data_IF_915993036817
#
_entry.id   IF_915993036817
#
_cell.length_a   1.000
_cell.length_b   1.000
_cell.length_c   1.000
_cell.angle_alpha   90.00
_cell.angle_beta   90.00
_cell.angle_gamma   90.00
#
_symmetry.space_group_name_H-M   'P 1'
#
loop_
_entity.id
_entity.type
_entity.pdbx_description
1 polymer ?
#
# COMPACT_ATOMS: atom_id res chain seq x y z
N UNK A 1 -9.97 -1.58 -7.40
CA UNK A 1 -8.77 -1.06 -8.55
C UNK A 1 -8.81 -1.22 -9.85
N UNK A 2 -9.07 -2.51 -9.95
CA UNK A 2 -9.29 -2.89 -12.00
C UNK A 2 -10.07 -2.71 -12.34
N UNK A 3 -11.48 -2.27 -12.30
CA UNK A 3 -12.57 -1.48 -12.25
C UNK A 3 -11.69 -0.05 -13.29
N UNK A 4 -11.19 0.49 -12.32
CA UNK A 4 -11.05 1.92 -12.03
C UNK A 4 -9.73 2.16 -13.28
N UNK A 5 -8.86 1.12 -13.33
CA UNK A 5 -8.08 0.94 -14.77
C UNK A 5 -8.46 0.72 -15.58
N UNK A 6 -9.31 -0.41 -15.50
CA UNK A 6 -9.90 -0.54 -17.25
C UNK A 6 -11.02 0.80 -17.81
N UNK A 7 -11.43 1.30 -16.54
CA UNK A 7 -12.70 2.65 -17.30
C UNK A 7 -11.00 3.28 -17.66
N UNK A 8 -10.35 4.18 -17.08
CA UNK A 8 -9.11 4.94 -16.92
C UNK A 8 -8.10 4.69 -18.81
N UNK A 9 -8.49 3.25 -19.13
CA UNK A 9 -7.59 2.77 -20.52
C UNK A 9 -7.89 2.82 -21.30
N UNK A 10 -9.48 3.00 -21.47
CA UNK A 10 -10.61 3.18 -22.65
C UNK A 10 -10.73 1.50 -23.09
N UNK A 11 -10.94 0.51 -21.61
CA UNK A 11 -10.77 -0.74 -22.18
C UNK A 11 -9.88 -1.47 -22.63
N UNK A 12 -8.52 -1.36 -21.89
CA UNK A 12 -7.24 -1.57 -22.12
C UNK A 12 -6.79 -1.20 -23.49
N UNK A 13 -7.31 -0.24 -24.49
CA UNK A 13 -6.82 -0.04 -25.78
C UNK A 13 -5.47 0.46 -25.62
N UNK A 14 -5.36 1.60 -24.62
CA UNK A 14 -4.51 2.90 -24.42
C UNK A 14 -3.11 2.49 -23.59
N UNK A 15 -2.66 1.28 -24.02
CA UNK A 15 -1.82 0.71 -23.11
C UNK A 15 -0.31 2.38 -22.93
N UNK A 16 -0.50 3.43 -23.51
CA UNK A 16 0.35 4.46 -23.09
C UNK A 16 -0.05 4.95 -22.13
N UNK A 17 -1.51 5.03 -22.17
CA UNK A 17 -1.95 5.76 -20.83
C UNK A 17 -1.77 5.12 -19.36
N UNK A 18 -1.79 3.99 -19.95
CA UNK A 18 -1.50 2.63 -18.61
C UNK A 18 -0.41 2.84 -18.36
N UNK A 19 0.64 2.96 -19.15
CA UNK A 19 2.00 3.08 -18.68
C UNK A 19 2.56 5.16 -18.01
N UNK A 20 1.46 5.87 -18.31
CA UNK A 20 2.00 6.77 -17.88
C UNK A 20 0.89 6.91 -16.54
N UNK A 21 -0.03 6.38 -16.04
CA UNK A 21 -0.02 5.72 -14.85
C UNK A 21 0.77 5.25 -13.60
N UNK A 22 1.11 4.55 -14.30
CA UNK A 22 2.13 3.72 -13.73
C UNK A 22 2.88 4.22 -13.29
N UNK A 23 3.92 5.18 -14.25
CA UNK A 23 5.22 6.16 -13.78
C UNK A 23 4.45 6.80 -12.71
N UNK A 24 3.16 7.51 -12.53
CA UNK A 24 3.01 8.55 -12.00
C UNK A 24 2.87 7.66 -10.24
N UNK A 25 2.39 6.78 -10.42
CA UNK A 25 2.54 5.71 -9.25
C UNK A 25 3.77 5.37 -8.84
N UNK A 26 4.84 4.70 -9.35
CA UNK A 26 6.06 4.74 -9.14
C UNK A 26 7.06 6.12 -8.32
N UNK A 27 6.16 7.04 -9.16
CA UNK A 27 7.37 8.17 -8.60
C UNK A 27 6.05 8.48 -7.30
N UNK A 28 5.09 8.51 -7.37
CA UNK A 28 4.05 8.68 -5.74
C UNK A 28 4.67 7.92 -4.79
N UNK A 29 4.97 6.49 -5.23
CA UNK A 29 5.05 5.44 -4.02
C UNK A 29 7.22 6.04 -3.35
N UNK A 30 7.67 6.25 -4.59
CA UNK A 30 9.18 6.65 -3.89
C UNK A 30 8.97 8.21 -3.21
N UNK A 31 7.94 8.92 -3.68
CA UNK A 31 7.94 10.26 -2.75
C UNK A 31 7.88 10.03 -1.56
N UNK A 32 6.67 8.95 -0.89
CA UNK A 32 5.77 8.28 0.33
C UNK A 32 7.22 7.47 0.80
N UNK A 33 8.24 6.68 0.25
CA UNK A 33 9.71 6.00 0.69
C UNK A 33 10.40 7.08 1.20
N UNK A 34 10.36 7.79 0.13
CA UNK A 34 11.56 8.98 0.56
C UNK A 34 11.32 10.12 1.90
N UNK A 35 9.90 10.24 1.52
CA UNK A 35 9.12 10.82 3.66
C UNK A 35 9.35 9.93 4.48
N UNK A 36 9.13 8.70 4.52
CA UNK A 36 9.24 7.57 5.70
C UNK A 36 10.76 7.89 5.84
N UNK A 37 11.74 7.67 5.26
CA UNK A 37 13.14 7.78 5.70
C UNK A 37 13.75 9.21 5.93
N UNK A 38 12.93 10.20 5.29
CA UNK A 38 13.67 11.81 5.58
C UNK A 38 13.14 11.63 7.67
N UNK A 39 12.37 11.04 8.09
CA UNK A 39 11.41 11.04 9.25
C UNK A 39 12.11 9.71 9.90
N UNK A 40 12.24 8.73 9.60
CA UNK A 40 12.58 7.50 10.12
C UNK A 40 14.36 7.35 10.33
N UNK A 41 15.23 7.99 9.54
CA UNK A 41 16.42 8.15 9.08
C UNK A 41 17.27 8.58 10.39
N UNK A 42 18.13 8.09 10.84
CA UNK A 42 19.23 8.05 11.97
C UNK A 42 19.84 9.46 11.76
N UNK A 43 20.40 10.58 12.44
CA UNK A 43 21.58 11.62 12.22
C UNK A 43 22.70 11.00 11.66
N UNK A 44 22.84 11.53 10.28
CA UNK A 44 23.59 11.36 9.20
C UNK A 44 23.63 10.50 7.97
N UNK A 45 21.93 9.98 7.71
CA UNK A 45 21.59 10.08 6.47
C UNK A 45 21.51 10.62 5.55
N UNK A 46 22.36 10.08 4.75
CA UNK A 46 22.47 11.48 3.36
C UNK A 46 21.37 10.63 2.19
N UNK A 47 20.76 11.95 1.59
CA UNK A 47 19.27 11.33 0.66
C UNK A 47 20.12 10.99 -0.51
N UNK A 48 21.29 11.35 -0.93
CA UNK A 48 22.45 10.08 -1.98
C UNK A 48 21.45 8.79 -2.06
N UNK A 49 21.55 8.06 -1.06
CA UNK A 49 21.06 6.78 -0.50
C UNK A 49 19.93 6.39 -1.20
N UNK A 50 19.09 7.13 -1.42
CA UNK A 50 17.50 6.99 -2.43
C UNK A 50 17.52 6.76 -3.21
N UNK A 51 18.78 7.13 -3.70
CA UNK A 51 19.28 7.56 -5.23
C UNK A 51 19.32 5.68 -5.47
N UNK A 52 19.72 5.04 -4.89
CA UNK A 52 20.57 3.63 -5.37
C UNK A 52 18.78 2.87 -5.72
N UNK A 53 17.65 3.15 -4.96
CA UNK A 53 16.53 2.73 -4.75
C UNK A 53 15.73 3.05 -6.53
N UNK A 54 16.04 3.58 -7.30
CA UNK A 54 15.56 4.01 -8.38
C UNK A 54 16.79 3.23 -9.67
N UNK A 55 18.20 3.35 -9.06
CA UNK A 55 18.85 1.85 -9.76
C UNK A 55 18.70 0.65 -9.85
N UNK A 56 17.62 0.20 -9.34
CA UNK A 56 17.02 -1.15 -8.90
C UNK A 56 16.42 -1.53 -9.76
N UNK A 57 16.56 -2.20 -11.47
CA UNK A 57 16.12 -2.84 -12.63
C UNK A 57 14.71 -3.23 -12.40
N UNK A 58 14.80 -4.21 -11.26
CA UNK A 58 13.85 -4.95 -10.90
C UNK A 58 12.69 -4.28 -10.28
N UNK A 59 13.14 -3.61 -9.58
CA UNK A 59 11.42 -2.16 -9.12
C UNK A 59 11.35 -1.31 -10.79
N UNK A 60 11.44 -1.34 -11.61
CA UNK A 60 11.45 -0.23 -12.45
C UNK A 60 10.83 -1.32 -13.69
N UNK A 61 11.33 -2.59 -13.97
CA UNK A 61 10.23 -3.63 -14.38
C UNK A 61 9.34 -3.88 -13.72
N UNK A 62 8.94 -4.20 -13.04
CA UNK A 62 7.98 -4.65 -11.97
C UNK A 62 6.96 -3.20 -12.52
N UNK A 63 7.13 -2.16 -11.88
CA UNK A 63 6.03 -0.96 -12.30
C UNK A 63 5.82 -0.47 -13.45
N UNK A 64 6.75 -0.11 -14.49
CA UNK A 64 6.84 0.30 -15.86
C UNK A 64 6.79 -0.36 -16.93
N UNK A 65 7.12 -2.00 -16.72
CA UNK A 65 7.35 -2.69 -18.12
C UNK A 65 5.97 -3.86 -17.76
N UNK A 66 5.72 -4.21 -16.78
CA UNK A 66 4.31 -5.25 -16.38
C UNK A 66 3.50 -5.47 -15.86
N UNK A 67 3.31 -3.84 -15.81
CA UNK A 67 2.36 -2.99 -14.84
C UNK A 67 1.29 -3.79 -13.60
N UNK A 68 1.84 -4.59 -13.18
CA UNK A 68 1.68 -5.31 -12.21
C UNK A 68 0.62 -4.78 -11.11
N UNK A 69 0.23 -5.19 -10.41
CA UNK A 69 -0.75 -5.20 -9.40
C UNK A 69 -0.21 -4.76 -7.85
N UNK A 70 1.14 -5.03 -8.22
CA UNK A 70 1.85 -4.76 -6.88
C UNK A 70 2.10 -2.98 -6.45
N UNK A 71 2.25 -2.59 -7.71
CA UNK A 71 2.46 -0.98 -7.40
C UNK A 71 1.77 -0.32 -6.42
N UNK A 72 -0.11 -0.74 -6.90
CA UNK A 72 -1.04 0.26 -6.43
C UNK A 72 -0.87 -0.66 -4.87
N UNK A 73 -0.47 -1.51 -4.50
CA UNK A 73 -0.50 -2.35 -3.04
C UNK A 73 0.84 -1.56 -2.44
N UNK A 74 1.68 -1.29 -2.98
CA UNK A 74 2.98 -1.25 -2.08
C UNK A 74 2.67 0.03 -1.72
N UNK A 75 2.18 0.92 -2.58
CA UNK A 75 1.83 2.99 -2.38
C UNK A 75 1.02 2.32 -1.08
N UNK A 76 -0.01 2.12 -1.43
CA UNK A 76 -1.06 1.68 -0.22
C UNK A 76 -0.25 1.52 1.48
N UNK A 77 0.69 0.03 1.35
CA UNK A 77 1.44 -0.46 2.35
C UNK A 77 2.46 0.93 3.04
N UNK A 78 2.97 1.19 2.09
CA UNK A 78 3.85 2.71 2.61
C UNK A 78 3.01 3.87 3.07
N UNK A 79 2.36 4.28 2.08
CA UNK A 79 1.42 5.23 3.19
C UNK A 79 0.75 4.58 4.62
N UNK A 80 0.41 3.56 4.70
CA UNK A 80 0.07 2.90 6.09
C UNK A 80 0.93 2.88 7.00
N UNK A 81 2.41 2.63 6.72
CA UNK A 81 3.30 3.01 7.26
C UNK A 81 3.83 4.31 7.57
N UNK A 82 3.79 5.34 6.88
CA UNK A 82 3.92 6.55 6.98
C UNK A 82 2.76 7.38 8.04
N UNK A 83 1.84 6.42 7.83
CA UNK A 83 0.58 7.17 9.11
C UNK A 83 0.93 6.27 10.15
N UNK A 84 1.52 5.48 10.47
CA UNK A 84 2.10 5.13 11.63
C UNK A 84 3.26 5.62 12.14
N UNK A 85 4.08 6.19 11.14
CA UNK A 85 4.95 7.06 11.62
C UNK A 85 4.68 8.94 12.62
N UNK A 86 3.34 9.00 11.77
CA UNK A 86 2.76 9.77 12.04
C UNK A 86 1.80 9.79 13.79
N UNK A 87 1.75 8.68 14.25
CA UNK A 87 0.90 7.65 15.57
C UNK A 87 -0.89 8.10 14.93
N UNK A 88 -0.90 7.69 13.32
CA UNK A 88 -1.95 7.87 13.52
C UNK A 88 -2.72 6.31 13.06
N UNK A 89 -2.73 5.88 14.10
CA UNK A 89 -2.92 4.34 13.93
C UNK A 89 -4.41 3.41 13.16
N UNK A 90 -5.76 4.20 13.84
CA UNK A 90 -6.78 3.69 12.84
C UNK A 90 -6.95 4.11 11.91
N UNK A 91 -6.37 5.03 10.79
CA UNK A 91 -6.31 5.06 9.42
C UNK A 91 -5.16 4.34 8.92
N UNK A 92 -4.08 4.53 9.71
CA UNK A 92 -2.64 3.37 9.12
C UNK A 92 -3.50 1.93 9.05
N UNK A 93 -4.17 1.26 10.29
CA UNK A 93 -4.80 0.24 10.38
C UNK A 93 -5.64 -0.02 8.66
N UNK A 94 -6.29 1.04 8.43
CA UNK A 94 -7.38 0.88 7.46
C UNK A 94 -6.84 0.40 5.93
N UNK A 95 -5.87 2.25 5.72
CA UNK A 95 -4.74 1.42 4.61
C UNK A 95 -3.91 -0.05 4.48
N UNK A 96 -3.98 -0.49 5.84
CA UNK A 96 -3.03 -1.86 5.32
C UNK A 96 -4.28 -2.97 5.03
N UNK A 97 -5.01 -2.86 6.00
CA UNK A 97 -6.21 -3.39 5.37
C UNK A 97 -7.03 -3.66 3.65
N UNK A 98 -7.16 -2.49 3.26
CA UNK A 98 -7.33 -2.31 2.30
C UNK A 98 -6.07 -2.41 1.38
N UNK A 99 -5.09 -2.41 1.35
CA UNK A 99 -3.37 -3.14 0.86
C UNK A 99 -3.38 -4.25 0.66
N UNK A 100 -4.12 -5.44 1.78
CA UNK A 100 -4.32 -6.63 2.11
C UNK A 100 -5.26 -6.75 0.80
N UNK A 101 -6.75 -6.63 1.06
CA UNK A 101 -7.93 -6.69 -0.13
C UNK A 101 -7.20 -6.72 -1.40
N UNK A 102 -6.06 -6.11 -2.00
CA UNK A 102 -5.72 -6.24 -3.26
C UNK A 102 -4.55 -7.26 -3.44
N UNK A 103 -3.79 -7.95 -2.54
CA UNK A 103 -2.71 -8.66 -2.51
C UNK A 103 -2.32 -9.12 -1.26
N UNK A 104 -2.73 -10.92 -1.16
CA UNK A 104 -2.47 -11.39 0.06
C UNK A 104 -0.86 -11.33 0.33
N UNK A 105 -0.10 -11.10 -0.11
CA UNK A 105 1.34 -10.85 0.41
C UNK A 105 1.61 -9.83 1.85
N UNK A 106 0.65 -9.29 1.76
CA UNK A 106 0.96 -8.17 2.81
C UNK A 106 0.29 -9.35 3.79
N UNK A 107 -0.39 -9.73 3.93
CA UNK A 107 -0.38 -10.72 5.35
C UNK A 107 1.00 -11.24 5.81
N UNK A 108 2.22 -10.96 5.06
CA UNK A 108 3.11 -11.15 6.10
C UNK A 108 4.06 -10.01 6.46
N UNK A 109 3.08 -8.77 6.65
CA UNK A 109 3.74 -7.89 7.49
C UNK A 109 2.26 -7.74 8.58
N UNK A 110 1.82 -8.50 8.73
CA UNK A 110 0.72 -8.84 9.88
C UNK A 110 0.99 -9.06 11.40
N UNK A 111 2.33 -9.75 11.60
CA UNK A 111 2.65 -10.24 12.72
C UNK A 111 4.13 -8.87 13.39
N UNK A 112 4.48 -7.61 12.19
CA UNK A 112 4.98 -7.55 12.60
C UNK A 112 4.48 -5.66 13.10
N UNK A 113 3.49 -5.70 12.15
CA UNK A 113 2.21 -4.44 13.16
C UNK A 113 1.63 -5.04 14.09
N UNK A 114 1.20 -6.35 14.45
CA UNK A 114 0.59 -6.61 15.52
C UNK A 114 1.55 -6.20 16.50
N UNK A 115 2.88 -6.75 16.83
CA UNK A 115 3.64 -6.17 17.52
C UNK A 115 3.90 -5.00 17.75
N UNK A 116 3.72 -3.96 17.31
CA UNK A 116 3.99 -3.00 17.09
C UNK A 116 2.56 -2.41 17.48
N UNK A 117 1.43 -2.51 17.36
CA UNK A 117 -0.12 -2.16 18.45
C UNK A 117 -0.01 -2.40 19.34
N UNK A 118 0.40 -3.42 19.72
CA UNK A 118 0.61 -4.00 21.10
C UNK A 118 1.31 -3.60 21.99
N UNK A 119 3.05 -2.59 21.61
CA UNK A 119 3.66 -2.36 22.11
C UNK A 119 3.15 -0.65 22.32
N UNK A 120 2.60 0.09 21.30
CA UNK A 120 2.00 1.31 21.08
C UNK A 120 0.59 1.87 22.22
N UNK A 121 -0.34 1.07 22.21
CA UNK A 121 -1.79 1.02 22.32
C UNK A 121 -2.35 -0.07 23.19
N UNK A 122 -1.49 -1.21 23.64
CA UNK A 122 -2.06 -1.52 24.44
C UNK A 122 -2.75 -3.07 24.11
N UNK A 123 -2.66 -3.91 24.79
CA UNK A 123 -3.64 -5.13 24.02
C UNK A 123 -5.01 -5.29 23.91
N UNK A 124 -5.46 -4.10 24.50
CA UNK A 124 -6.91 -3.44 24.07
C UNK A 124 -7.25 -2.93 22.86
N UNK A 125 -6.31 -1.80 22.54
CA UNK A 125 -6.14 -0.92 21.73
C UNK A 125 -5.76 -1.33 20.22
N UNK A 126 -5.04 -2.73 20.34
CA UNK A 126 -4.50 -3.44 19.73
C UNK A 126 -5.96 -4.58 18.72
N UNK A 127 -6.35 -5.17 19.64
CA UNK A 127 -7.85 -5.77 19.83
C UNK A 127 -8.70 -5.00 18.43
N UNK A 128 -8.62 -4.05 19.14
CA UNK A 128 -10.33 -3.15 18.47
C UNK A 128 -9.52 -2.92 16.91
N UNK A 129 -8.18 -2.58 16.55
CA UNK A 129 -8.22 -1.60 15.46
C UNK A 129 -7.74 -3.74 14.42
N UNK A 130 -7.48 -4.83 14.65
CA UNK A 130 -7.66 -5.89 14.25
C UNK A 130 -9.01 -6.01 14.11
N UNK A 131 -10.24 -6.00 15.04
CA UNK A 131 -11.19 -5.95 14.70
C UNK A 131 -11.92 -5.23 13.48
N UNK A 132 -11.42 -3.95 13.66
CA UNK A 132 -11.63 -2.86 12.77
C UNK A 132 -11.21 -2.96 11.44
N UNK A 133 -9.88 -3.82 11.10
CA UNK A 133 -9.08 -4.51 9.69
C UNK A 133 -10.26 -5.74 8.85
N UNK A 134 -10.35 -6.49 9.74
CA UNK A 134 -10.99 -7.23 9.98
C UNK A 134 -12.56 -6.86 9.11
N UNK A 135 -13.69 -5.79 9.99
CA UNK A 135 -14.39 -5.34 9.40
C UNK A 135 -14.47 -4.60 7.82
N UNK A 136 -13.58 -4.35 7.70
CA UNK A 136 -12.87 -3.76 6.57
C UNK A 136 -12.69 -4.95 5.30
N UNK A 137 -12.24 -5.53 5.79
CA UNK A 137 -11.85 -7.19 4.87
C UNK A 137 -13.72 -7.63 4.16
N UNK A 138 -14.63 -7.66 5.57
CA UNK A 138 -15.86 -8.63 4.86
C UNK A 138 -16.86 -7.62 4.46
N UNK A 139 -16.79 -6.23 4.39
CA UNK A 139 -17.68 -5.27 3.92
C UNK A 139 -17.17 -5.47 2.24
N UNK A 140 -16.52 -5.43 1.48
CA UNK A 140 -16.59 -5.57 0.51
C UNK A 140 -16.34 -7.23 -0.23
N UNK A 141 -16.22 -7.86 0.67
CA UNK A 141 -16.41 -9.60 0.07
C UNK A 141 -18.20 -9.92 0.32
N UNK A 142 -18.86 -8.98 1.07
CA UNK A 142 -20.40 -9.35 0.97
C UNK A 142 -21.29 -8.76 -0.15
N UNK A 143 -20.62 -7.58 -0.38
CA UNK A 143 -21.43 -6.23 -1.57
C UNK A 143 -20.80 -7.50 -2.78
N UNK A 144 -19.43 -7.88 -2.48
CA UNK A 144 -19.48 -9.04 -4.00
C UNK A 144 -19.95 -10.13 -3.92
N UNK A 145 -20.34 -10.76 -3.13
CA UNK A 145 -21.18 -11.77 -3.12
C UNK A 145 -22.65 -11.30 -3.54
N UNK A 146 -23.43 -10.62 -2.99
CA UNK A 146 -24.32 -9.84 -3.44
C UNK A 146 -24.96 -9.84 -4.83
N UNK A 147 -23.73 -8.86 -5.58
CA UNK A 147 -23.08 -8.58 -7.21
C UNK A 147 -23.40 -10.37 -8.06
N UNK A 148 -23.00 -11.32 -7.20
CA UNK A 148 -22.83 -12.62 -7.98
C UNK A 148 -24.29 -13.32 -7.91
N UNK A 149 -25.14 -12.77 -7.09
CA UNK A 149 -26.60 -12.94 -6.99
C UNK A 149 -27.65 -12.41 -7.55
N UNK A 150 -27.55 -11.81 -8.47
CA UNK A 150 -28.02 -10.95 -9.26
C UNK A 150 -27.49 -11.23 -10.81
#
# INVERSE_FOLDING_TARGET
TYSLLYWATDEGANIARAQNIFIALYLATFAVVAAIYAKAAPKGFHPCWLGLLCLSKRVHSIFVLRLFNDGPTMLFLYLAVLLFLHKRWTLGCALFSFAFGNKMNIILFSPALFILLVAETGPGGAACRIVLCGAIQVCPCRFAAQAARR
#
